data_IF_627044613520
#
_entry.id   IF_627044613520
#
_cell.length_a   1.000
_cell.length_b   1.000
_cell.length_c   1.000
_cell.angle_alpha   90.00
_cell.angle_beta   90.00
_cell.angle_gamma   90.00
#
_symmetry.space_group_name_H-M   'P 1'
#
loop_
_entity.id
_entity.type
_entity.pdbx_description
1 polymer ?
#
# COMPACT_ATOMS: atom_id res chain seq x y z
N UNK A 1 -19.83 -18.17 -15.42
CA UNK A 1 -19.07 -17.53 -16.83
C UNK A 1 -17.80 -16.64 -15.83
N UNK A 2 -16.70 -16.97 -16.77
CA UNK A 2 -15.53 -16.15 -15.95
C UNK A 2 -15.41 -14.83 -16.31
N UNK A 3 -14.63 -13.58 -15.43
CA UNK A 3 -15.12 -12.69 -15.31
C UNK A 3 -15.02 -11.79 -16.52
N UNK A 4 -15.43 -10.58 -16.78
CA UNK A 4 -15.37 -9.68 -18.10
C UNK A 4 -14.07 -9.05 -17.89
N UNK A 5 -13.02 -8.83 -19.22
CA UNK A 5 -12.11 -7.93 -19.01
C UNK A 5 -12.24 -6.68 -17.81
N UNK A 6 -13.07 -6.16 -18.29
CA UNK A 6 -13.54 -4.39 -17.59
C UNK A 6 -13.38 -4.58 -16.01
N UNK A 7 -14.14 -5.90 -15.74
CA UNK A 7 -14.21 -6.34 -14.13
C UNK A 7 -13.28 -6.81 -13.54
N UNK A 8 -12.07 -6.49 -14.35
CA UNK A 8 -10.71 -7.18 -13.69
C UNK A 8 -9.67 -6.01 -13.77
N UNK A 9 -8.34 -5.77 -13.41
CA UNK A 9 -7.31 -4.96 -13.25
C UNK A 9 -5.94 -5.52 -12.73
N UNK A 10 -4.53 -4.97 -13.11
CA UNK A 10 -3.50 -5.74 -12.47
C UNK A 10 -2.82 -4.14 -12.28
N UNK A 11 -2.49 -4.36 -10.98
CA UNK A 11 -1.98 -2.85 -10.49
C UNK A 11 -0.36 -3.74 -10.59
N UNK A 12 0.49 -2.76 -10.73
CA UNK A 12 1.96 -3.39 -10.34
C UNK A 12 2.87 -2.62 -9.94
N UNK A 13 3.60 -2.37 -8.82
CA UNK A 13 4.80 -1.72 -9.07
C UNK A 13 6.02 -1.21 -10.06
N UNK A 14 6.44 0.02 -10.37
CA UNK A 14 7.06 0.11 -11.93
C UNK A 14 8.34 -0.55 -11.35
N UNK A 15 8.97 -1.40 -10.89
CA UNK A 15 10.21 -2.29 -10.50
C UNK A 15 10.52 -3.09 -11.51
N UNK A 16 11.51 -3.31 -12.45
CA UNK A 16 11.48 -4.56 -13.11
C UNK A 16 11.29 -6.05 -12.54
N UNK A 17 11.36 -6.13 -11.18
CA UNK A 17 11.01 -7.56 -10.89
C UNK A 17 9.45 -8.10 -10.57
N UNK A 18 9.23 -6.57 -9.72
CA UNK A 18 7.57 -7.06 -10.28
C UNK A 18 6.57 -7.33 -11.07
N UNK A 19 7.66 -5.94 -12.59
CA UNK A 19 6.54 -6.31 -13.83
C UNK A 19 7.12 -7.57 -14.56
N UNK A 20 7.78 -8.31 -14.08
CA UNK A 20 8.02 -9.49 -14.97
C UNK A 20 7.98 -10.73 -14.03
N UNK A 21 7.22 -10.67 -12.84
CA UNK A 21 6.01 -11.55 -12.21
C UNK A 21 4.71 -11.19 -12.56
N UNK A 22 4.37 -10.05 -12.19
CA UNK A 22 3.31 -9.95 -13.33
C UNK A 22 3.06 -10.37 -15.26
N UNK A 23 4.21 -10.29 -15.53
CA UNK A 23 3.92 -10.66 -17.09
C UNK A 23 4.05 -11.63 -16.95
N UNK A 24 5.10 -12.82 -16.57
CA UNK A 24 4.66 -13.93 -16.28
C UNK A 24 3.80 -15.09 -15.63
N UNK A 25 3.47 -14.25 -14.56
CA UNK A 25 2.14 -15.31 -14.10
C UNK A 25 0.71 -14.68 -14.24
N UNK A 26 0.93 -13.61 -14.78
CA UNK A 26 -0.94 -12.90 -15.66
C UNK A 26 -0.76 -12.97 -16.90
N UNK A 27 0.17 -13.40 -17.79
CA UNK A 27 -0.12 -13.36 -19.63
C UNK A 27 -0.95 -13.77 -19.72
N UNK A 28 -1.91 -14.41 -18.81
CA UNK A 28 -3.22 -15.12 -19.36
C UNK A 28 -4.57 -13.82 -19.16
N UNK A 29 -4.12 -13.29 -18.34
CA UNK A 29 -5.26 -11.75 -18.92
C UNK A 29 -4.55 -10.37 -19.44
N UNK A 30 -3.37 -10.62 -20.02
CA UNK A 30 -2.88 -9.74 -21.08
C UNK A 30 -3.42 -10.62 -22.33
N UNK A 31 -3.99 -11.68 -22.76
CA UNK A 31 -4.12 -12.30 -23.82
C UNK A 31 -6.11 -12.00 -23.79
N UNK A 32 -6.53 -11.84 -22.24
CA UNK A 32 -8.02 -10.99 -22.72
C UNK A 32 -8.35 -10.07 -22.51
N UNK A 33 -6.95 -9.07 -22.47
CA UNK A 33 -7.29 -7.57 -22.43
C UNK A 33 -7.77 -6.74 -21.55
N UNK A 34 -7.13 -7.64 -20.35
CA UNK A 34 -7.68 -6.89 -18.74
C UNK A 34 -6.27 -5.84 -18.75
N UNK A 35 -6.43 -4.72 -18.32
CA UNK A 35 -5.84 -3.34 -18.11
C UNK A 35 -4.67 -3.61 -17.00
N UNK A 36 -3.26 -3.69 -17.45
CA UNK A 36 -2.07 -3.25 -16.45
C UNK A 36 -1.85 -2.22 -16.16
N UNK A 37 -1.96 -1.68 -15.09
CA UNK A 37 -1.05 -0.34 -14.71
C UNK A 37 0.46 -0.39 -13.80
N UNK A 38 0.57 0.30 -14.18
CA UNK A 38 2.19 0.75 -12.81
C UNK A 38 1.90 2.12 -12.19
N UNK A 39 1.97 1.60 -10.92
CA UNK A 39 2.00 2.62 -9.67
C UNK A 39 2.98 2.67 -9.48
N UNK A 40 3.79 4.01 -8.86
CA UNK A 40 4.48 4.13 -7.88
C UNK A 40 4.55 3.83 -6.30
N UNK A 41 3.02 4.12 -6.14
CA UNK A 41 2.39 3.79 -4.82
C UNK A 41 2.73 2.38 -4.15
N UNK A 42 2.96 1.29 -5.29
CA UNK A 42 3.70 0.04 -5.23
C UNK A 42 5.00 -0.81 -4.25
N UNK A 43 6.01 0.83 -4.78
CA UNK A 43 7.44 0.63 -4.73
C UNK A 43 7.87 0.11 -3.45
N UNK A 44 8.84 -0.78 -2.99
CA UNK A 44 9.09 -1.23 -1.75
C UNK A 44 9.52 -0.46 -0.81
N UNK A 45 9.45 -0.33 0.44
CA UNK A 45 9.66 0.31 1.44
C UNK A 45 11.47 0.98 2.02
N UNK A 46 11.98 0.55 1.17
CA UNK A 46 13.88 1.01 1.56
C UNK A 46 14.42 1.64 -0.02
N UNK A 47 15.45 2.61 0.52
CA UNK A 47 16.55 3.20 0.07
C UNK A 47 17.48 2.08 -0.61
N UNK A 48 17.46 1.00 -0.88
CA UNK A 48 18.27 0.03 -1.00
C UNK A 48 18.67 0.55 -2.38
N UNK A 49 19.95 0.23 -3.56
CA UNK A 49 19.84 0.28 -4.78
C UNK A 49 18.89 -0.62 -5.85
N UNK A 50 18.73 -1.42 -5.22
CA UNK A 50 17.59 -2.86 -5.70
C UNK A 50 16.05 -2.34 -5.49
N UNK A 51 15.40 -1.24 -4.13
CA UNK A 51 14.38 -0.96 -3.57
C UNK A 51 13.95 0.63 -3.94
N UNK A 52 14.82 0.97 -4.90
CA UNK A 52 14.10 2.47 -5.89
C UNK A 52 13.78 2.05 -6.82
N UNK A 53 14.09 1.25 -7.80
CA UNK A 53 13.85 1.27 -9.17
C UNK A 53 14.72 1.61 -10.19
N UNK A 54 14.16 1.88 -11.72
CA UNK A 54 14.47 2.52 -12.81
C UNK A 54 14.24 3.49 -13.32
N UNK A 55 14.22 4.50 -14.03
CA UNK A 55 13.83 5.09 -14.87
C UNK A 55 12.44 4.67 -16.00
N UNK A 56 11.37 5.47 -16.22
CA UNK A 56 10.63 4.40 -17.22
C UNK A 56 11.15 4.37 -18.21
N UNK A 57 11.99 5.14 -18.87
CA UNK A 57 12.45 5.17 -20.27
C UNK A 57 13.39 3.86 -20.44
N UNK A 58 14.10 3.72 -19.27
CA UNK A 58 14.73 1.88 -19.00
C UNK A 58 13.67 0.27 -18.52
N UNK A 59 12.60 0.68 -18.58
CA UNK A 59 11.96 -0.62 -18.19
C UNK A 59 11.34 -0.35 -19.02
N UNK A 60 10.05 0.64 -19.88
CA UNK A 60 8.89 0.85 -20.60
C UNK A 60 9.06 0.06 -21.49
N UNK A 61 10.03 -0.22 -22.64
CA UNK A 61 10.32 -0.71 -23.85
C UNK A 61 10.25 -2.27 -23.54
N UNK A 62 10.55 -3.23 -22.69
CA UNK A 62 10.43 -4.04 -21.98
C UNK A 62 8.70 -4.58 -21.85
N UNK A 63 8.22 -3.95 -21.27
CA UNK A 63 6.55 -4.04 -21.10
C UNK A 63 5.50 -3.23 -22.01
N UNK A 64 5.55 -3.65 -22.93
CA UNK A 64 4.59 -3.22 -23.77
C UNK A 64 3.08 -2.82 -23.52
N UNK A 65 2.98 -4.00 -22.86
CA UNK A 65 1.19 -4.46 -22.51
C UNK A 65 0.79 -3.53 -20.75
N UNK A 66 1.85 -3.01 -20.19
CA UNK A 66 1.98 -2.12 -18.98
C UNK A 66 1.73 -0.55 -19.39
N UNK A 67 0.55 0.06 -18.94
CA UNK A 67 0.11 1.35 -18.82
C UNK A 67 1.08 2.08 -17.66
N UNK A 68 2.17 3.13 -18.27
CA UNK A 68 2.99 3.75 -17.33
C UNK A 68 2.69 5.42 -17.50
N UNK A 69 1.09 5.69 -17.67
CA UNK A 69 0.63 7.08 -17.99
C UNK A 69 0.75 7.47 -16.52
N UNK A 70 0.00 6.89 -15.77
CA UNK A 70 -0.39 7.38 -14.43
C UNK A 70 0.78 7.23 -13.49
N UNK A 71 2.13 6.80 -13.86
CA UNK A 71 3.28 6.74 -12.70
C UNK A 71 3.74 8.46 -12.71
N UNK A 72 3.74 8.75 -11.15
CA UNK A 72 4.09 9.91 -11.05
C UNK A 72 5.37 10.52 -11.32
N UNK A 73 5.68 11.67 -12.20
CA UNK A 73 6.50 11.71 -12.96
C UNK A 73 8.30 12.40 -11.54
N UNK A 74 7.77 12.21 -10.28
CA UNK A 74 8.74 11.90 -8.98
C UNK A 74 9.23 10.79 -8.86
N UNK A 75 9.08 9.56 -9.49
CA UNK A 75 9.76 7.97 -9.76
C UNK A 75 10.73 8.10 -10.03
N UNK A 76 12.14 7.05 -10.09
CA UNK A 76 11.96 6.81 -8.66
C UNK A 76 12.38 7.15 -7.43
N UNK A 77 12.29 8.63 -7.44
CA UNK A 77 13.17 8.99 -6.40
C UNK A 77 12.22 8.47 -5.08
N UNK A 78 13.20 8.73 -4.08
CA UNK A 78 12.81 8.83 -2.78
C UNK A 78 12.91 9.78 -1.59
N UNK A 79 13.93 10.52 -2.09
CA UNK A 79 14.68 11.41 -1.31
C UNK A 79 14.91 12.88 -1.55
N UNK A 80 14.83 13.07 -2.72
CA UNK A 80 14.20 14.74 -2.58
C UNK A 80 13.41 15.34 -2.04
N UNK A 81 13.52 16.37 -1.05
CA UNK A 81 12.82 17.09 -0.31
C UNK A 81 12.24 18.42 -0.83
N UNK A 82 11.30 19.19 -1.02
CA UNK A 82 11.18 20.67 -1.36
C UNK A 82 12.12 21.32 -0.41
N UNK A 83 13.22 21.89 -1.19
CA UNK A 83 14.20 23.07 -0.58
C UNK A 83 13.28 23.67 -0.66
N UNK A 84 12.90 24.62 0.57
CA UNK A 84 11.89 26.20 0.63
C UNK A 84 13.53 26.88 0.09
N UNK A 85 13.54 27.35 -0.82
CA UNK A 85 14.55 28.55 -1.68
C UNK A 85 14.98 29.59 -0.69
N UNK A 86 16.27 29.25 0.27
CA UNK A 86 16.58 30.48 0.93
C UNK A 86 17.78 31.04 -0.03
N UNK A 87 17.58 32.54 -0.55
CA UNK A 87 18.48 33.86 -0.48
C UNK A 87 18.42 34.28 -2.00
N UNK A 88 17.84 35.49 -1.91
CA UNK A 88 18.26 36.70 -2.26
C UNK A 88 17.62 37.45 -1.29
N UNK A 89 18.09 38.63 -0.51
CA UNK A 89 18.23 39.80 0.37
C UNK A 89 16.96 40.45 0.22
N UNK A 90 16.79 40.98 1.32
CA UNK A 90 15.17 41.56 1.76
C UNK A 90 14.84 43.01 1.22
N UNK A 91 14.23 43.68 0.57
CA UNK A 91 13.77 45.20 -0.20
C UNK A 91 12.38 44.88 0.26
N UNK A 92 12.38 46.26 1.65
CA UNK A 92 11.36 46.30 2.39
C UNK A 92 10.04 46.97 1.20
N UNK A 93 8.55 46.41 0.99
CA UNK A 93 7.51 46.99 1.36
C UNK A 93 6.77 46.35 1.69
N UNK A 94 5.88 46.34 2.23
CA UNK A 94 4.29 46.26 2.89
C UNK A 94 3.36 45.58 1.66
N UNK A 95 2.90 44.57 1.69
CA UNK A 95 0.99 44.42 1.77
C UNK A 95 0.52 43.30 2.42
N UNK A 96 -0.17 43.46 3.26
CA UNK A 96 -1.90 42.27 3.22
C UNK A 96 -1.47 40.68 3.15
N UNK A 97 -1.51 40.16 4.42
CA UNK A 97 -1.77 38.92 4.59
C UNK A 97 -3.13 38.38 4.20
N UNK A 98 -3.50 37.91 3.09
CA UNK A 98 -4.53 36.87 2.78
C UNK A 98 -3.95 35.65 2.74
N UNK A 99 -4.30 34.71 3.93
CA UNK A 99 -3.33 33.57 3.98
C UNK A 99 -4.69 32.73 3.15
N UNK A 100 -4.64 32.73 1.89
CA UNK A 100 -4.87 31.66 1.04
C UNK A 100 -3.50 30.59 0.98
N UNK A 101 -3.67 29.59 1.72
CA UNK A 101 -2.71 28.25 1.80
C UNK A 101 -2.85 28.02 0.51
N UNK A 102 -1.13 28.16 -0.22
CA UNK A 102 -0.54 27.44 -1.58
C UNK A 102 -0.55 25.85 -0.78
N UNK A 103 -1.24 25.24 -1.35
CA UNK A 103 -0.99 23.64 -1.59
C UNK A 103 0.13 23.28 -2.25
N UNK A 104 1.41 23.55 -1.28
CA UNK A 104 2.58 23.22 -1.60
C UNK A 104 2.72 21.25 -2.42
N UNK A 105 3.17 21.36 -3.47
CA UNK A 105 2.98 19.78 -3.96
C UNK A 105 3.38 19.31 -2.89
N UNK A 106 3.59 17.92 -2.57
CA UNK A 106 3.96 17.04 -1.70
C UNK A 106 5.46 16.33 -2.73
N UNK A 107 6.62 16.45 -2.02
CA UNK A 107 8.08 16.02 -2.13
C UNK A 107 8.42 14.31 -2.43
N UNK A 108 9.33 14.19 -3.08
CA UNK A 108 9.74 12.57 -3.83
C UNK A 108 9.84 12.35 -2.31
N UNK A 109 10.40 12.64 -1.08
CA UNK A 109 10.71 12.24 0.24
C UNK A 109 9.17 11.48 1.01
N UNK A 110 8.46 12.78 1.14
CA UNK A 110 6.78 13.05 1.57
C UNK A 110 6.17 11.69 1.08
N UNK A 111 6.22 11.79 -0.67
CA UNK A 111 5.37 10.59 -1.24
C UNK A 111 5.90 9.19 -1.37
N UNK A 112 7.06 8.89 -1.62
CA UNK A 112 7.77 7.65 -1.71
C UNK A 112 9.07 7.77 -1.27
N UNK A 113 9.50 8.36 0.21
CA UNK A 113 10.07 8.08 1.27
C UNK A 113 10.01 6.75 1.68
N UNK A 114 10.95 6.20 2.48
CA UNK A 114 10.79 5.14 3.31
C UNK A 114 11.21 5.06 5.16
N UNK A 115 10.42 6.41 5.40
CA UNK A 115 10.30 6.70 6.86
C UNK A 115 8.87 5.95 6.74
N UNK A 116 8.14 5.64 8.18
CA UNK A 116 7.13 5.19 9.07
C UNK A 116 6.19 6.05 8.37
N UNK A 117 6.41 7.50 8.14
CA UNK A 117 5.27 8.29 7.93
C UNK A 117 4.67 7.99 6.78
N UNK A 118 5.86 7.92 5.46
CA UNK A 118 5.78 8.09 4.11
C UNK A 118 5.42 6.53 3.69
N UNK A 119 5.48 5.52 4.25
CA UNK A 119 4.97 3.99 4.00
C UNK A 119 3.80 4.06 4.45
N UNK A 120 3.21 4.74 5.66
CA UNK A 120 1.74 4.79 6.32
C UNK A 120 0.99 5.75 5.65
N UNK A 121 1.35 6.74 4.94
CA UNK A 121 0.16 7.49 3.90
C UNK A 121 0.62 6.98 2.60
N UNK A 122 1.31 6.56 1.73
CA UNK A 122 1.58 5.60 1.30
C UNK A 122 0.69 4.40 0.83
N UNK A 123 0.43 3.67 1.70
CA UNK A 123 -0.54 2.66 1.95
C UNK A 123 -1.86 2.96 1.96
N UNK A 124 -2.02 4.12 2.67
CA UNK A 124 -3.47 4.40 2.95
C UNK A 124 -3.56 4.97 1.48
N UNK A 125 -3.52 5.56 0.43
CA UNK A 125 -3.39 5.74 -0.62
C UNK A 125 -3.57 4.81 -1.35
N UNK A 126 -2.86 4.00 -1.58
CA UNK A 126 -3.11 3.23 -2.62
C UNK A 126 -4.17 2.12 -2.30
N UNK A 127 -4.56 1.77 -0.90
CA UNK A 127 -5.89 1.27 -0.45
C UNK A 127 -6.98 2.12 -1.40
N UNK A 128 -7.10 3.68 -0.91
CA UNK A 128 -8.10 4.85 -1.35
C UNK A 128 -8.12 4.35 -2.72
N UNK A 129 -7.22 4.88 -3.97
CA UNK A 129 -6.94 4.47 -4.87
C UNK A 129 -7.72 3.33 -5.40
N UNK A 130 -7.48 1.57 -4.75
CA UNK A 130 -7.96 0.63 -4.80
C UNK A 130 -9.65 0.46 -4.74
N UNK A 131 -9.99 1.16 -3.26
CA UNK A 131 -11.05 1.17 -3.10
C UNK A 131 -12.16 2.27 -4.22
N UNK A 132 -11.49 2.88 -4.79
CA UNK A 132 -11.95 4.23 -5.48
C UNK A 132 -12.34 3.15 -7.24
N UNK A 133 -11.27 1.90 -7.19
CA UNK A 133 -11.98 1.32 -8.84
C UNK A 133 -13.39 0.66 -9.29
N UNK A 134 -13.60 0.87 -10.17
CA UNK A 134 -14.33 0.26 -10.79
C UNK A 134 -14.44 -1.68 -10.37
N UNK A 135 -13.34 -1.94 -11.01
CA UNK A 135 -13.15 -3.58 -11.17
C UNK A 135 -13.75 -4.12 -9.79
N UNK A 136 -14.04 -5.33 -9.84
CA UNK A 136 -14.86 -6.25 -9.15
C UNK A 136 -13.41 -7.22 -8.61
N UNK A 137 -12.41 -7.20 -9.08
CA UNK A 137 -10.80 -8.01 -8.28
C UNK A 137 -9.68 -6.91 -9.62
N UNK A 138 -8.89 -6.84 -8.53
CA UNK A 138 -7.88 -6.39 -8.14
C UNK A 138 -6.79 -7.06 -8.12
N UNK A 139 -6.19 -7.33 -9.27
CA UNK A 139 -4.77 -8.12 -8.78
C UNK A 139 -3.56 -7.14 -8.54
N UNK A 140 -2.86 -7.22 -7.18
CA UNK A 140 -1.69 -5.94 -7.26
C UNK A 140 -0.13 -6.89 -7.11
N UNK A 141 0.78 -6.72 -7.65
CA UNK A 141 1.93 -7.25 -7.99
C UNK A 141 3.08 -6.17 -7.06
N UNK A 142 3.46 -6.34 -5.73
CA UNK A 142 4.22 -5.52 -5.19
C UNK A 142 5.15 -6.34 -4.74
N UNK A 143 5.93 -6.00 -3.31
CA UNK A 143 7.00 -6.03 -2.83
C UNK A 143 6.78 -6.79 -1.22
N UNK A 144 7.07 -7.62 -0.52
CA UNK A 144 6.89 -7.84 0.91
C UNK A 144 7.06 -7.18 1.90
N UNK A 145 8.11 -5.86 2.23
CA UNK A 145 7.93 -4.55 2.86
C UNK A 145 7.01 -3.94 2.82
N UNK A 146 6.52 -3.41 1.36
CA UNK A 146 5.40 -2.37 1.52
C UNK A 146 4.07 -2.92 2.12
N UNK A 147 3.93 -3.91 1.51
CA UNK A 147 2.71 -4.82 1.76
C UNK A 147 2.50 -5.41 3.45
N UNK A 148 3.58 -5.51 3.89
CA UNK A 148 3.56 -5.78 5.61
C UNK A 148 3.50 -4.64 6.13
N UNK A 149 4.29 -4.15 5.85
CA UNK A 149 4.17 -2.71 6.88
C UNK A 149 3.26 -1.46 6.44
N UNK A 150 2.68 -1.12 5.23
CA UNK A 150 1.95 0.03 4.58
C UNK A 150 0.94 -0.48 4.81
N UNK A 151 0.33 -1.98 3.90
CA UNK A 151 -0.93 -2.34 3.38
C UNK A 151 -1.77 -3.42 4.24
N UNK A 152 -1.27 -4.48 4.12
CA UNK A 152 -1.86 -5.94 4.49
C UNK A 152 -1.19 -6.57 6.01
N UNK A 153 -0.62 -6.40 6.44
CA UNK A 153 0.02 -6.49 7.91
C UNK A 153 0.76 -7.78 7.97
N UNK A 154 0.59 -8.90 7.08
CA UNK A 154 0.61 -10.05 6.62
C UNK A 154 2.43 -10.20 5.78
N UNK A 155 3.20 -11.36 6.30
CA UNK A 155 4.11 -11.62 5.77
C UNK A 155 3.80 -12.56 4.31
N UNK A 156 4.82 -12.35 3.42
CA UNK A 156 5.23 -12.35 2.06
C UNK A 156 6.25 -13.03 1.76
N UNK A 157 6.58 -14.36 1.19
CA UNK A 157 7.89 -14.74 0.60
C UNK A 157 7.59 -14.66 -0.85
N UNK A 158 8.57 -14.71 -1.65
CA UNK A 158 8.99 -14.92 -2.86
C UNK A 158 7.29 -16.16 -3.81
N UNK A 159 6.46 -14.77 -4.77
CA UNK A 159 5.76 -15.74 -5.46
C UNK A 159 4.77 -15.81 -4.43
N UNK A 160 4.65 -15.55 -3.26
CA UNK A 160 3.23 -15.60 -2.52
C UNK A 160 1.88 -14.81 -2.81
N UNK A 161 0.66 -15.69 -2.45
CA UNK A 161 -0.50 -14.64 -2.94
C UNK A 161 -1.60 -14.53 -1.47
N UNK A 162 -1.88 -13.52 -1.68
CA UNK A 162 -3.15 -13.51 -0.91
C UNK A 162 -4.46 -13.15 -1.13
N UNK A 163 -5.36 -13.26 -0.55
CA UNK A 163 -6.99 -12.59 -0.98
C UNK A 163 -7.09 -12.00 -0.01
N UNK A 164 -7.49 -10.55 -0.39
CA UNK A 164 -8.41 -9.82 0.43
C UNK A 164 -9.90 -9.04 -0.36
N UNK A 165 -10.61 -9.17 0.95
CA UNK A 165 -11.69 -7.86 1.06
C UNK A 165 -11.31 -6.94 1.63
N UNK A 166 -11.80 -5.82 1.49
CA UNK A 166 -12.09 -4.24 2.35
C UNK A 166 -12.98 -4.89 3.32
N UNK A 167 -12.35 -3.54 4.34
CA UNK A 167 -12.96 -4.20 5.61
C UNK A 167 -13.24 -2.77 6.26
N UNK A 168 -14.46 -2.51 6.31
CA UNK A 168 -14.93 -1.06 6.37
C UNK A 168 -15.23 -1.36 8.68
N UNK A 169 -14.26 -0.28 8.81
CA UNK A 169 -14.21 0.01 10.22
C UNK A 169 -15.44 1.41 10.50
N UNK A 170 -16.75 1.01 10.50
CA UNK A 170 -17.39 1.89 10.75
C UNK A 170 -17.22 2.68 11.73
N UNK A 171 -17.39 4.06 11.90
CA UNK A 171 -17.41 4.71 13.26
C UNK A 171 -18.82 4.98 13.89
N UNK A 172 -19.14 3.65 14.97
CA UNK A 172 -20.51 3.86 15.94
C UNK A 172 -21.10 2.31 15.27
N UNK A 173 -20.91 1.63 15.20
CA UNK A 173 -22.30 0.66 15.72
C UNK A 173 -21.97 0.17 17.24
N UNK A 174 -23.14 0.23 17.93
CA UNK A 174 -23.20 0.21 19.43
C UNK A 174 -24.46 -1.03 19.37
N UNK A 175 -24.43 -1.98 19.05
CA UNK A 175 -25.08 -3.22 19.76
C UNK A 175 -25.09 -4.34 18.80
N UNK A 176 -24.08 -5.32 19.92
CA UNK A 176 -25.22 -6.26 20.25
C UNK A 176 -24.82 -7.26 21.93
N UNK A 177 -26.11 -6.75 23.03
CA UNK A 177 -25.89 -6.80 23.75
C UNK A 177 -26.37 -8.55 23.52
N UNK A 178 -25.88 -9.42 24.85
CA UNK A 178 -26.40 -10.25 25.84
C UNK A 178 -27.04 -11.85 25.14
N UNK A 179 -26.17 -13.04 25.12
CA UNK A 179 -27.19 -14.13 25.74
C UNK A 179 -26.32 -14.96 26.22
N UNK A 180 -26.32 -15.09 27.84
CA UNK A 180 -25.56 -16.03 28.54
C UNK A 180 -25.97 -17.31 28.43
N UNK A 181 -24.86 -18.09 28.60
CA UNK A 181 -24.88 -19.31 28.52
C UNK A 181 -23.48 -20.59 28.04
N UNK A 182 -22.87 -20.98 29.01
CA UNK A 182 -22.01 -22.06 28.09
C UNK A 182 -20.34 -22.05 29.10
N UNK A 183 -20.09 -21.50 30.46
CA UNK A 183 -19.16 -21.67 30.75
C UNK A 183 -18.22 -23.27 29.83
N UNK A 184 -16.87 -23.04 29.70
CA UNK A 184 -15.89 -23.49 29.83
C UNK A 184 -14.96 -23.16 28.38
N UNK A 185 -15.54 -23.28 27.32
CA UNK A 185 -15.15 -22.69 26.03
C UNK A 185 -14.41 -21.22 26.18
N UNK A 186 -14.84 -20.17 26.51
CA UNK A 186 -14.81 -18.88 26.96
C UNK A 186 -13.60 -18.39 26.98
N UNK A 187 -12.48 -18.75 27.74
CA UNK A 187 -11.44 -18.50 27.74
C UNK A 187 -10.28 -17.97 26.47
N UNK A 188 -10.13 -19.28 25.78
CA UNK A 188 -9.87 -18.84 24.75
C UNK A 188 -10.05 -17.90 23.86
N UNK A 189 -11.53 -18.04 23.50
CA UNK A 189 -11.97 -16.74 22.92
C UNK A 189 -11.70 -15.73 22.90
N UNK A 190 -12.38 -15.65 24.06
CA UNK A 190 -12.16 -14.35 24.99
C UNK A 190 -10.74 -13.55 24.94
N UNK A 191 -9.56 -14.79 24.82
CA UNK A 191 -7.98 -13.88 24.55
C UNK A 191 -7.95 -13.61 23.18
N UNK A 192 -8.31 -14.41 22.35
CA UNK A 192 -8.56 -14.10 20.48
C UNK A 192 -9.00 -12.79 20.30
N UNK A 193 -10.11 -12.75 20.84
CA UNK A 193 -11.34 -11.61 20.59
C UNK A 193 -10.58 -10.35 21.18
N UNK A 194 -9.67 -10.41 22.35
CA UNK A 194 -9.11 -9.11 22.64
C UNK A 194 -7.82 -8.75 22.01
N UNK A 195 -7.77 -9.65 21.52
CA UNK A 195 -6.29 -9.67 20.70
C UNK A 195 -6.00 -9.02 19.61
N UNK A 196 -7.73 -9.24 18.64
CA UNK A 196 -7.94 -8.82 18.24
C UNK A 196 -8.76 -7.23 18.11
N UNK A 197 -9.06 -6.93 19.17
CA UNK A 197 -9.61 -5.53 19.35
C UNK A 197 -8.51 -4.51 19.75
N UNK A 198 -7.77 -5.25 20.52
CA UNK A 198 -6.78 -4.20 20.61
C UNK A 198 -5.47 -4.14 20.35
N UNK A 199 -5.46 -4.81 18.74
CA UNK A 199 -4.90 -4.73 17.95
C UNK A 199 -6.00 -3.74 16.47
N UNK A 200 -6.91 -3.48 16.58
CA UNK A 200 -7.68 -2.15 16.65
C UNK A 200 -7.81 -0.90 16.63
N UNK A 201 -6.89 -0.89 18.25
CA UNK A 201 -7.01 0.41 19.30
C UNK A 201 -6.36 1.43 18.59
N UNK A 202 -5.84 1.61 17.68
CA UNK A 202 -4.79 2.54 17.04
C UNK A 202 -5.12 3.01 15.74
N UNK A 203 -6.22 2.56 15.49
CA UNK A 203 -6.59 2.11 13.65
C UNK A 203 -7.16 3.52 13.18
N UNK A 204 -6.67 4.54 13.37
CA UNK A 204 -6.96 6.38 12.84
C UNK A 204 -7.89 5.49 11.36
N UNK A 205 -9.23 6.00 11.32
CA UNK A 205 -9.95 6.23 9.97
C UNK A 205 -10.01 5.71 9.01
N UNK A 206 -8.98 4.67 9.05
CA UNK A 206 -8.71 4.31 7.76
C UNK A 206 -9.05 2.85 7.15
N UNK A 207 -9.30 2.70 5.43
CA UNK A 207 -9.28 1.49 5.22
C UNK A 207 -8.26 0.36 5.35
N UNK A 208 -9.24 -0.47 5.64
CA UNK A 208 -8.22 -2.12 6.32
C UNK A 208 -8.39 -2.70 5.21
N UNK A 209 -7.94 -3.98 5.01
CA UNK A 209 -7.92 -5.14 4.60
C UNK A 209 -8.01 -6.02 5.16
N UNK A 210 -8.79 -7.19 5.16
CA UNK A 210 -9.18 -8.54 5.95
C UNK A 210 -8.84 -9.66 4.44
N UNK A 211 -8.00 -10.21 5.15
CA UNK A 211 -7.57 -11.64 4.46
C UNK A 211 -9.40 -12.71 4.24
N UNK A 212 -9.16 -12.88 3.06
CA UNK A 212 -10.19 -13.96 2.31
C UNK A 212 -10.37 -15.41 2.97
N UNK A 213 -10.97 -15.71 3.30
CA UNK A 213 -10.89 -17.21 4.03
C UNK A 213 -10.32 -18.33 2.95
N UNK A 214 -10.82 -17.85 2.05
CA UNK A 214 -10.02 -18.96 0.68
C UNK A 214 -8.47 -19.00 0.60
N UNK A 215 -7.68 -17.99 1.21
CA UNK A 215 -6.82 -18.09 0.76
C UNK A 215 -5.41 -19.35 1.52
N UNK A 216 -6.20 -19.38 2.69
CA UNK A 216 -5.27 -20.57 3.44
C UNK A 216 -5.50 -22.34 2.87
N UNK A 217 -6.97 -22.72 2.26
CA UNK A 217 -6.93 -23.66 1.97
C UNK A 217 -6.24 -24.07 0.55
N UNK A 218 -6.40 -22.87 -0.09
CA UNK A 218 -5.67 -23.33 -1.78
C UNK A 218 -4.46 -22.74 -2.73
N UNK A 219 -3.37 -22.98 -1.31
CA UNK A 219 -2.10 -22.71 -1.19
C UNK A 219 -1.52 -21.09 -1.38
N UNK A 220 -2.21 -20.24 -1.04
CA UNK A 220 -1.47 -18.44 -1.22
C UNK A 220 -1.01 -18.61 0.23
N UNK A 221 -0.10 -19.31 0.31
CA UNK A 221 0.89 -18.93 1.53
C UNK A 221 2.32 -19.26 1.59
N UNK A 222 2.85 -20.33 0.41
CA UNK A 222 4.26 -20.72 0.49
C UNK A 222 5.21 -21.10 1.48
N UNK A 223 5.79 -20.36 1.78
CA UNK A 223 6.46 -20.16 3.32
C UNK A 223 6.54 -19.37 4.03
N UNK A 224 5.45 -18.27 3.58
CA UNK A 224 4.93 -17.04 4.79
C UNK A 224 4.79 -17.55 5.97
N UNK A 225 4.74 -16.56 6.98
CA UNK A 225 4.41 -16.69 8.24
C UNK A 225 2.88 -16.52 8.31
N UNK A 226 2.24 -17.29 9.10
CA UNK A 226 0.83 -17.04 9.52
C UNK A 226 0.95 -15.42 10.42
N UNK A 227 1.87 -15.19 11.03
CA UNK A 227 1.13 -14.11 12.11
C UNK A 227 1.05 -12.60 10.91
N UNK A 228 0.60 -11.67 12.02
CA UNK A 228 0.23 -10.48 11.45
C UNK A 228 1.48 -9.41 12.60
N UNK A 229 1.70 -8.59 11.69
CA UNK A 229 2.55 -7.23 12.34
C UNK A 229 1.87 -5.97 12.83
N UNK A 230 1.66 -5.29 13.58
CA UNK A 230 1.19 -4.07 13.27
C UNK A 230 2.09 -2.94 12.03
N UNK A 231 0.79 -1.65 11.69
CA UNK A 231 1.57 -1.11 10.37
C UNK A 231 2.34 -0.37 11.28
N UNK A 232 3.24 0.11 9.74
CA UNK A 232 4.63 0.90 10.02
C UNK A 232 5.69 0.07 10.80
N UNK A 233 6.08 -1.68 11.75
CA UNK A 233 6.36 -2.31 12.02
C UNK A 233 7.50 -2.63 11.56
N UNK A 234 8.85 -1.96 11.99
CA UNK A 234 10.45 -2.32 11.51
C UNK A 234 10.87 -0.91 10.56
N UNK A 235 9.69 -0.20 10.59
CA UNK A 235 9.88 1.38 9.85
C UNK A 235 10.73 2.33 10.54
N UNK A 236 11.83 2.99 10.10
CA UNK A 236 12.48 3.87 10.63
C UNK A 236 11.63 5.29 11.30
N UNK A 237 11.59 5.63 12.31
CA UNK A 237 10.87 6.85 12.98
C UNK A 237 11.20 8.25 12.29
N UNK A 238 12.37 8.35 11.89
CA UNK A 238 12.73 9.79 12.35
C UNK A 238 12.42 10.07 10.86
N UNK A 239 12.43 12.03 10.28
CA UNK A 239 12.67 12.37 8.86
C UNK A 239 14.29 11.88 8.24
N UNK A 240 13.95 11.62 7.32
CA UNK A 240 15.03 10.68 6.02
C UNK A 240 15.73 9.18 6.78
N UNK A 241 15.30 8.92 8.04
CA UNK A 241 15.59 7.62 8.22
C UNK A 241 16.57 7.14 9.35
N UNK A 242 17.00 8.63 9.68
CA UNK A 242 17.87 8.85 11.18
C UNK A 242 17.15 8.00 12.26
N UNK A 243 17.75 6.84 12.86
CA UNK A 243 16.94 6.41 14.04
C UNK A 243 17.55 7.77 15.33
N UNK A 244 16.07 8.14 15.84
CA UNK A 244 16.47 8.63 17.08
C UNK A 244 16.71 7.44 18.29
#
# INVERSE_FOLDING_TARGET
MPPRAEDVAVIVSPMRRTLQTATLALDWLVDRGVRFEASADWQENSDQPCDTGSPLAAIAPSFPHVSFSDVSPLWPDKTTTTSSSSSSSPSTSSASASAEASSASASAAQLFGYTRASILARGRRALEALHARPERLVFVVSHSGFLRAGVCRWWFFNADYRIFDFDFVAVNDPAVSSEEGGEEKHQHQHHQQQQQQQARGEEDNRLLLRQHHSTDPKGGLGSSFAERVALGEGLPRGENGVAT
#
